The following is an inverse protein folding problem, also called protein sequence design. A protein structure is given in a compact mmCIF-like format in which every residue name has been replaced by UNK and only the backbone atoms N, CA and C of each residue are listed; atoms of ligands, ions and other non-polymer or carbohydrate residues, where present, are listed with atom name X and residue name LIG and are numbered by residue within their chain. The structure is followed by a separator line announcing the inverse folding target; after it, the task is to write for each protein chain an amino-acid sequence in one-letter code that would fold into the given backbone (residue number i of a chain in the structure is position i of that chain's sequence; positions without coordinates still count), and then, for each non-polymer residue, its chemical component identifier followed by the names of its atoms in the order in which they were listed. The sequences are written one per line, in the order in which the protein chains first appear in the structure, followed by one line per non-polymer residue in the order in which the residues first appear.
data_IF_976560585591
#
_entry.id   IF_976560585591
#
_cell.length_a   1.000
_cell.length_b   1.000
_cell.length_c   1.000
_cell.angle_alpha   90.00
_cell.angle_beta   90.00
_cell.angle_gamma   90.00
#
_symmetry.space_group_name_H-M   'P 1'
#
loop_
_entity.id
_entity.type
_entity.pdbx_description
1 polymer ?
#
# COMPACT_ATOMS: atom_id res chain seq x y z
N UNK A 1 -22.76 2.01 2.84
CA UNK A 1 -22.37 2.07 1.32
C UNK A 1 -20.68 1.57 0.57
N UNK A 2 -21.11 0.47 0.48
CA UNK A 2 -19.59 -0.37 0.15
C UNK A 2 -18.95 0.51 -1.08
N UNK A 3 -18.35 1.33 -1.47
CA UNK A 3 -18.03 2.01 -2.73
C UNK A 3 -16.94 0.43 -2.91
N UNK A 4 -17.76 -0.21 -3.65
CA UNK A 4 -16.31 -1.30 -4.66
C UNK A 4 -15.83 -0.53 -5.24
N UNK A 5 -14.82 -0.24 -5.09
CA UNK A 5 -14.15 0.58 -6.25
C UNK A 5 -13.72 -0.31 -7.82
N UNK A 6 -13.55 0.21 -8.47
CA UNK A 6 -13.97 0.00 -9.95
C UNK A 6 -12.02 -0.71 -10.16
N UNK A 7 -11.97 -1.79 -10.58
CA UNK A 7 -11.13 -2.64 -11.10
C UNK A 7 -9.69 -2.00 -11.82
N UNK A 8 -10.29 -0.78 -12.48
CA UNK A 8 -10.03 0.47 -13.24
C UNK A 8 -9.02 1.38 -12.49
N UNK A 9 -9.60 2.15 -10.97
CA UNK A 9 -8.87 2.79 -10.17
C UNK A 9 -7.89 2.15 -9.74
N UNK A 10 -8.10 0.64 -8.99
CA UNK A 10 -7.10 -0.48 -8.75
C UNK A 10 -5.76 -0.45 -9.70
N UNK A 11 -5.85 -0.72 -10.63
CA UNK A 11 -4.60 -0.45 -11.91
C UNK A 11 -3.83 0.48 -11.81
N UNK A 12 -4.93 1.70 -12.35
CA UNK A 12 -4.47 3.36 -12.13
C UNK A 12 -3.41 3.37 -10.53
N UNK A 13 -4.26 3.10 -9.77
CA UNK A 13 -3.28 3.36 -8.49
C UNK A 13 -1.99 2.33 -8.36
N UNK A 14 -2.15 1.03 -9.20
CA UNK A 14 -0.70 0.17 -8.94
C UNK A 14 -0.05 0.59 -10.28
N UNK A 15 0.04 1.25 -11.27
CA UNK A 15 0.66 2.10 -12.14
C UNK A 15 0.75 3.15 -11.63
N UNK A 16 0.56 4.05 -10.54
CA UNK A 16 1.17 4.86 -9.73
C UNK A 16 2.58 4.57 -8.82
N UNK A 17 1.93 3.35 -8.26
CA UNK A 17 2.93 2.72 -7.95
C UNK A 17 4.31 2.17 -8.08
N UNK A 18 3.97 1.80 -9.31
CA UNK A 18 5.25 1.52 -10.17
C UNK A 18 6.26 2.76 -10.35
N UNK A 19 5.73 4.14 -10.63
CA UNK A 19 6.24 5.20 -11.07
C UNK A 19 7.38 5.29 -9.90
N UNK A 20 7.41 5.12 -8.94
CA UNK A 20 8.35 5.52 -7.71
C UNK A 20 8.57 6.50 -6.68
N UNK A 21 9.35 6.53 -6.09
CA UNK A 21 9.53 7.60 -5.17
C UNK A 21 9.66 8.93 -5.04
N UNK A 22 9.82 9.63 -6.38
CA UNK A 22 10.08 10.76 -6.46
C UNK A 22 8.01 11.56 -6.66
N UNK A 23 7.14 10.37 -7.00
CA UNK A 23 5.58 11.06 -6.40
C UNK A 23 5.53 10.46 -5.41
N UNK A 24 5.83 9.72 -4.73
CA UNK A 24 5.35 9.66 -3.08
C UNK A 24 6.16 10.82 -2.19
N UNK A 25 7.03 11.08 -2.77
CA UNK A 25 7.69 12.38 -1.98
C UNK A 25 6.82 13.41 -2.42
N UNK A 26 6.54 14.02 -3.39
CA UNK A 26 5.76 15.11 -3.94
C UNK A 26 4.30 14.93 -3.33
N UNK A 27 3.59 13.89 -2.99
CA UNK A 27 2.36 13.90 -2.99
C UNK A 27 2.31 14.13 -1.67
N UNK A 28 3.19 13.37 -0.76
CA UNK A 28 3.63 13.24 0.64
C UNK A 28 3.65 14.80 1.28
N UNK A 29 4.24 15.99 0.44
CA UNK A 29 4.61 17.03 0.47
C UNK A 29 3.37 18.23 0.85
N UNK A 30 2.14 17.33 0.22
CA UNK A 30 0.74 18.28 -0.42
C UNK A 30 -0.12 17.54 0.53
N UNK A 31 -0.51 18.45 1.41
CA UNK A 31 -2.12 18.18 2.54
C UNK A 31 -3.09 17.65 2.17
N UNK A 32 -3.28 18.21 0.67
CA UNK A 32 -5.08 17.84 -0.28
C UNK A 32 -4.89 16.38 -0.34
N UNK A 33 -3.51 15.75 -0.23
CA UNK A 33 -3.66 14.34 -0.89
C UNK A 33 -3.83 13.29 0.12
N UNK A 34 -3.52 13.94 1.29
CA UNK A 34 -3.16 12.58 2.31
C UNK A 34 -3.90 12.23 3.19
N UNK A 35 -5.36 12.17 2.89
CA UNK A 35 -6.85 11.39 2.67
C UNK A 35 -6.69 10.57 1.75
N UNK A 36 -6.55 11.26 0.44
CA UNK A 36 -6.92 10.03 -0.86
C UNK A 36 -5.57 9.33 -0.89
N UNK A 37 -4.61 9.35 -0.50
CA UNK A 37 -3.32 8.42 -0.09
C UNK A 37 -3.71 7.70 1.20
N UNK A 38 -4.23 7.91 1.99
CA UNK A 38 -4.94 6.91 3.11
C UNK A 38 -5.46 5.74 2.17
N UNK A 39 -6.55 6.38 1.89
CA UNK A 39 -7.35 5.38 1.10
C UNK A 39 -6.45 3.96 0.06
N UNK A 40 -5.66 4.79 -0.37
CA UNK A 40 -5.05 3.94 -1.70
C UNK A 40 -4.29 2.64 -1.21
N UNK A 41 -3.51 3.34 0.15
CA UNK A 41 -2.64 2.43 0.89
C UNK A 41 -3.71 1.35 1.99
N UNK A 42 -5.04 1.64 2.46
CA UNK A 42 -6.32 0.89 2.98
C UNK A 42 -6.40 -0.37 1.85
N UNK A 43 -6.74 0.36 0.66
CA UNK A 43 -7.23 -0.84 -0.69
C UNK A 43 -6.20 -1.55 -0.57
N UNK A 44 -4.30 -1.42 -1.25
CA UNK A 44 -3.43 -1.87 -0.91
C UNK A 44 -3.44 -3.05 -0.11
N UNK A 45 -3.46 -2.89 1.42
CA UNK A 45 -3.13 -3.63 2.19
C UNK A 45 -4.32 -5.05 2.08
N UNK A 46 -5.63 -4.98 1.24
CA UNK A 46 -6.80 -5.80 1.63
C UNK A 46 -6.17 -6.22 -0.37
N UNK A 47 -5.64 -5.90 -0.97
CA UNK A 47 -4.99 -6.53 -2.39
C UNK A 47 -3.98 -7.56 -2.06
N UNK A 48 -4.05 -8.84 -3.02
CA UNK A 48 -3.61 -10.35 -3.19
C UNK A 48 -2.24 -9.48 -3.75
N UNK A 49 -1.92 -8.11 -4.03
CA UNK A 49 -1.09 -7.92 -5.05
C UNK A 49 0.11 -6.69 -3.86
N UNK A 50 -0.18 -6.72 -2.33
CA UNK A 50 0.67 -6.51 -1.91
C UNK A 50 1.95 -6.89 -1.45
N UNK A 51 1.91 -8.35 -2.15
CA UNK A 51 2.96 -9.42 -1.64
C UNK A 51 4.01 -8.80 -2.72
N UNK A 52 3.92 -7.73 -4.01
CA UNK A 52 4.49 -7.23 -4.95
C UNK A 52 5.66 -6.13 -4.30
N UNK A 53 4.71 -5.39 -3.42
CA UNK A 53 5.47 -3.70 -2.69
C UNK A 53 6.84 -4.33 -2.69
N UNK A 54 7.90 -3.01 -3.00
CA UNK A 54 9.37 -3.27 -3.01
C UNK A 54 9.66 -2.30 -1.35
N UNK A 55 10.53 -3.15 -0.88
CA UNK A 55 11.04 -3.07 0.68
C UNK A 55 10.92 -1.39 0.49
N UNK A 56 11.40 -0.59 -0.14
CA UNK A 56 11.59 1.10 0.40
C UNK A 56 10.24 1.43 0.78
N UNK A 57 8.94 1.03 -0.46
CA UNK A 57 7.54 1.52 0.30
C UNK A 57 7.25 0.91 1.10
N UNK A 58 7.31 0.03 1.66
CA UNK A 58 6.88 -1.13 3.02
C UNK A 58 7.64 -0.34 4.31
N UNK A 59 8.78 -0.08 4.04
CA UNK A 59 9.61 1.43 5.06
C UNK A 59 8.55 2.24 5.52
N UNK A 60 8.25 3.10 3.95
CA UNK A 60 7.43 4.70 4.05
C UNK A 60 6.16 4.09 4.70
N UNK A 61 5.86 3.17 4.65
CA UNK A 61 4.39 2.52 4.97
C UNK A 61 4.11 2.04 6.32
N UNK A 62 5.06 1.28 7.02
CA UNK A 62 5.49 1.15 8.56
C UNK A 62 5.81 2.37 9.10
N UNK A 63 6.30 3.30 8.43
CA UNK A 63 6.39 4.64 9.40
C UNK A 63 5.21 5.36 9.55
N UNK A 64 3.50 5.34 9.16
CA UNK A 64 2.84 5.61 9.09
C UNK A 64 2.00 5.55 10.02
N UNK A 65 1.65 6.35 11.21
CA UNK A 65 0.18 5.81 12.24
C UNK A 65 -0.85 6.95 12.07
N UNK A 66 -1.21 6.84 10.57
CA UNK A 66 -2.25 7.71 10.01
C UNK A 66 -3.33 6.65 9.45
N UNK A 67 -2.78 5.07 8.79
CA UNK A 67 -3.74 4.51 8.69
C UNK A 67 -4.77 4.24 9.27
N UNK A 68 -6.13 3.95 8.69
CA UNK A 68 -7.24 3.76 9.00
C UNK A 68 -7.75 2.06 9.22
N UNK A 69 -6.51 1.17 9.49
CA UNK A 69 -6.81 -0.13 9.48
C UNK A 69 -6.29 -0.49 11.04
N UNK A 70 -6.97 -1.38 11.46
CA UNK A 70 -6.61 -1.82 12.52
C UNK A 70 -5.23 -2.43 12.32
N UNK A 71 -4.27 -2.77 13.64
CA UNK A 71 -3.20 -2.68 13.51
C UNK A 71 -2.89 -4.52 12.87
N UNK A 72 -3.83 -5.35 13.46
CA UNK A 72 -3.79 -6.64 13.21
C UNK A 72 -3.99 -7.31 11.76
N UNK A 73 -4.91 -6.18 10.93
CA UNK A 73 -4.76 -6.18 9.22
C UNK A 73 -3.37 -6.18 9.10
N UNK A 74 -2.47 -5.43 9.28
CA UNK A 74 -1.06 -5.29 8.79
C UNK A 74 -0.58 -5.98 9.58
N UNK A 75 -0.36 -6.82 10.46
CA UNK A 75 0.89 -7.97 10.96
C UNK A 75 0.31 -8.81 10.33
N UNK A 76 -0.72 -9.07 9.49
CA UNK A 76 -1.58 -10.45 8.99
C UNK A 76 -0.85 -10.05 7.65
N UNK A 77 -0.60 -9.19 6.78
CA UNK A 77 -0.48 -8.44 5.82
C UNK A 77 1.29 -8.88 5.74
N UNK A 78 2.03 -8.57 6.32
CA UNK A 78 3.40 -8.43 6.77
C UNK A 78 3.89 -9.79 7.40
N UNK A 79 3.02 -10.88 7.72
CA UNK A 79 3.31 -12.08 7.93
C UNK A 79 3.25 -12.71 6.79
N UNK A 80 2.23 -12.55 5.55
CA UNK A 80 2.10 -13.33 4.11
C UNK A 80 3.29 -12.29 3.39
N UNK A 81 3.65 -11.14 3.12
CA UNK A 81 4.49 -10.97 2.77
C UNK A 81 5.82 -11.60 3.19
N UNK A 82 6.00 -11.96 4.19
CA UNK A 82 7.59 -12.52 4.93
C UNK A 82 7.37 -14.29 4.32
N UNK A 83 6.15 -14.59 4.61
CA UNK A 83 6.01 -16.48 3.91
C UNK A 83 6.70 -16.48 2.82
N UNK A 84 5.73 -15.39 1.77
CA UNK A 84 6.36 -15.40 0.40
C UNK A 84 7.61 -15.12 0.18
N UNK A 85 8.48 -14.45 0.77
CA UNK A 85 9.51 -13.78 0.28
C UNK A 85 10.42 -15.02 0.88
N UNK A 86 9.96 -16.07 1.91
CA UNK A 86 10.73 -17.35 2.49
C UNK A 86 10.75 -18.27 1.38
N UNK A 87 9.42 -18.02 1.19
CA UNK A 87 9.33 -19.21 -0.38
C UNK A 87 10.10 -19.15 -1.75
N UNK A 88 10.30 -17.70 -1.99
CA UNK A 88 11.04 -17.01 -3.34
C UNK A 88 12.84 -17.23 -3.29
N UNK A 89 13.29 -17.51 -1.73
CA UNK A 89 14.51 -17.94 -1.75
C UNK A 89 14.99 -19.30 -1.89
N UNK A 90 13.94 -20.49 -1.28
CA UNK A 90 14.17 -21.69 -1.40
C UNK A 90 13.52 -22.39 -2.20
#
# INVERSE_FOLDING_TARGET
MSFGYSQEVINDLENLLETGEEIFETIYKHEIFKDLWIIVWTILFKSDKFINLEVPLLELLLKRDDLSLDEIDIWDNLIKWCFLLFSKIN
#
